data_IF_991980045567
#
_entry.id   IF_991980045567
#
_cell.length_a   1.000
_cell.length_b   1.000
_cell.length_c   1.000
_cell.angle_alpha   90.00
_cell.angle_beta   90.00
_cell.angle_gamma   90.00
#
_symmetry.space_group_name_H-M   'P 1'
#
loop_
_entity.id
_entity.type
_entity.pdbx_description
1 polymer ?
#
# COMPACT_ATOMS: atom_id res chain seq x y z
N UNK A 1 7.63 7.55 -2.09
CA UNK A 1 6.79 6.07 -2.63
C UNK A 1 5.52 6.39 -2.78
N UNK A 2 5.73 5.54 -4.04
CA UNK A 2 4.15 5.76 -4.58
C UNK A 2 3.44 4.19 -4.75
N UNK A 3 1.79 4.70 -4.25
CA UNK A 3 1.40 3.04 -3.88
C UNK A 3 -0.17 2.93 -5.01
N UNK A 4 -0.41 1.88 -5.28
CA UNK A 4 -1.66 1.28 -5.95
C UNK A 4 -2.64 0.97 -4.73
N UNK A 5 -3.80 1.07 -4.46
CA UNK A 5 -4.39 0.54 -3.55
C UNK A 5 -5.43 -0.49 -4.72
N UNK A 6 -5.13 -1.85 -3.77
CA UNK A 6 -6.21 -2.70 -4.61
C UNK A 6 -7.25 -2.41 -4.80
N UNK A 7 -8.28 -3.20 -5.17
CA UNK A 7 -9.28 -3.24 -6.26
C UNK A 7 -10.49 -2.94 -4.87
N UNK A 8 -10.00 -3.70 -3.65
CA UNK A 8 -10.73 -3.47 -2.60
C UNK A 8 -10.92 -2.49 -1.50
N UNK A 9 -10.04 -1.82 -1.76
CA UNK A 9 -10.12 -0.37 -1.12
C UNK A 9 -10.50 0.96 -1.84
N UNK A 10 -10.93 1.92 -1.10
CA UNK A 10 -12.40 2.41 -1.64
C UNK A 10 -10.77 3.56 -2.48
N UNK A 11 -11.38 4.23 -4.14
CA UNK A 11 -10.76 5.42 -4.10
C UNK A 11 -10.69 6.69 -3.57
N UNK A 12 -11.81 6.47 -2.80
CA UNK A 12 -11.77 7.75 -1.96
C UNK A 12 -10.37 8.10 -1.39
N UNK A 13 -9.97 7.03 -0.55
CA UNK A 13 -8.39 7.08 -0.05
C UNK A 13 -7.36 7.77 -0.79
N UNK A 14 -7.17 6.95 -2.16
CA UNK A 14 -6.57 7.74 -2.90
C UNK A 14 -7.00 9.28 -3.51
N UNK A 15 -7.92 9.30 -3.49
CA UNK A 15 -8.13 11.14 -3.87
C UNK A 15 -7.41 11.76 -2.52
N UNK A 16 -7.74 11.40 -1.53
CA UNK A 16 -7.61 12.19 -0.27
C UNK A 16 -6.33 12.34 -0.41
N UNK A 17 -5.82 11.38 -0.35
CA UNK A 17 -3.89 11.17 -0.44
C UNK A 17 -3.33 12.17 -1.16
N UNK A 18 -3.86 12.30 -2.63
CA UNK A 18 -3.38 12.98 -3.83
C UNK A 18 -3.55 14.45 -3.08
N UNK A 19 -4.65 14.68 -2.11
CA UNK A 19 -5.11 16.48 -1.87
C UNK A 19 -3.58 16.35 -1.11
N UNK A 20 -3.40 15.59 0.09
CA UNK A 20 -1.79 15.41 0.98
C UNK A 20 -0.63 15.42 -0.19
N UNK A 21 -0.88 15.70 -1.52
CA UNK A 21 0.60 15.65 -1.95
C UNK A 21 1.48 14.19 -2.43
N UNK A 22 0.60 13.03 -2.42
CA UNK A 22 0.80 11.88 -2.77
C UNK A 22 0.39 11.63 -4.15
N UNK A 23 1.51 10.97 -4.37
CA UNK A 23 1.08 10.11 -5.71
C UNK A 23 0.88 8.56 -5.71
N UNK A 24 -0.58 8.58 -5.22
CA UNK A 24 -1.47 7.41 -4.64
C UNK A 24 -2.44 7.10 -6.18
N UNK A 25 -2.60 6.23 -6.62
CA UNK A 25 -3.80 5.72 -7.36
C UNK A 25 -4.51 4.66 -6.69
N UNK A 26 -5.66 4.32 -6.97
CA UNK A 26 -6.42 2.88 -7.00
C UNK A 26 -6.76 2.26 -8.18
N UNK A 27 -7.14 1.01 -7.66
CA UNK A 27 -7.47 0.15 -9.19
C UNK A 27 -8.50 0.56 -9.53
N UNK A 28 -9.59 0.97 -8.40
CA UNK A 28 -10.81 1.03 -8.84
C UNK A 28 -11.10 2.77 -9.75
N UNK A 29 -10.11 3.59 -9.97
CA UNK A 29 -9.80 4.35 -10.99
C UNK A 29 -9.15 4.18 -11.92
N UNK A 30 -9.04 2.48 -12.37
CA UNK A 30 -8.50 3.08 -13.73
C UNK A 30 -9.12 1.83 -14.39
N UNK A 31 -9.29 2.04 -15.37
CA UNK A 31 -9.97 1.24 -16.78
C UNK A 31 -9.10 0.25 -17.20
N UNK A 32 -7.60 0.62 -17.21
CA UNK A 32 -7.02 -0.73 -17.71
C UNK A 32 -6.48 -2.16 -16.87
N UNK A 33 -7.20 -1.57 -15.17
CA UNK A 33 -6.46 -2.36 -13.67
C UNK A 33 -8.40 -2.99 -13.41
N UNK A 34 -9.09 -1.80 -13.37
CA UNK A 34 -10.18 -2.51 -12.61
C UNK A 34 -11.00 -3.59 -13.16
N UNK A 35 -11.20 -4.88 -12.59
CA UNK A 35 -11.64 -5.76 -12.59
C UNK A 35 -10.88 -7.23 -13.55
N UNK A 36 -9.53 -6.82 -13.36
CA UNK A 36 -8.31 -7.76 -13.83
C UNK A 36 -7.97 -8.04 -12.97
N UNK A 37 -7.04 -9.61 -12.94
CA UNK A 37 -6.62 -10.27 -11.79
C UNK A 37 -6.15 -9.71 -11.31
N UNK A 38 -5.75 -10.06 -10.40
CA UNK A 38 -4.49 -9.35 -9.43
C UNK A 38 -2.82 -9.81 -9.92
N UNK A 39 -2.64 -10.02 -10.86
CA UNK A 39 -1.74 -10.78 -11.55
C UNK A 39 -1.31 -9.39 -12.66
N UNK A 40 -2.47 -9.25 -12.61
CA UNK A 40 -2.47 -8.12 -13.84
C UNK A 40 -2.04 -6.83 -13.05
N UNK A 41 -2.57 -6.60 -12.31
CA UNK A 41 -1.94 -5.12 -10.98
C UNK A 41 -0.79 -5.07 -10.60
N UNK A 42 -0.50 -6.47 -10.24
CA UNK A 42 0.96 -6.91 -9.90
C UNK A 42 2.03 -6.27 -10.87
N UNK A 43 1.90 -6.88 -11.99
CA UNK A 43 2.78 -6.60 -12.96
C UNK A 43 2.62 -5.21 -13.53
N UNK A 44 1.65 -4.19 -12.83
CA UNK A 44 2.04 -3.24 -13.46
C UNK A 44 2.98 -2.50 -12.36
N UNK A 45 3.39 -2.75 -11.33
CA UNK A 45 4.03 -1.68 -10.55
C UNK A 45 5.35 -1.71 -11.02
N UNK A 46 5.72 -2.10 -11.20
CA UNK A 46 7.82 -1.65 -11.80
C UNK A 46 7.53 -0.80 -12.52
N UNK A 47 6.73 -0.93 -13.72
CA UNK A 47 6.77 0.57 -14.37
C UNK A 47 6.61 1.39 -13.95
N UNK A 48 5.62 1.34 -12.78
CA UNK A 48 4.98 3.07 -12.17
C UNK A 48 5.33 3.36 -11.05
N UNK A 49 6.96 2.15 -10.91
CA UNK A 49 7.33 2.48 -9.29
C UNK A 49 6.76 2.39 -8.32
N UNK A 50 5.30 1.47 -8.10
CA UNK A 50 4.36 1.75 -7.05
C UNK A 50 4.70 0.48 -6.14
N UNK A 51 4.42 0.21 -5.03
CA UNK A 51 4.22 -0.85 -3.58
C UNK A 51 2.73 -0.90 -3.84
N UNK A 52 2.23 -2.17 -4.06
CA UNK A 52 0.86 -2.05 -3.59
C UNK A 52 0.38 -2.32 -2.58
N UNK A 53 -0.65 -1.45 -1.52
CA UNK A 53 -1.57 -1.41 -0.60
C UNK A 53 -2.55 -3.00 -1.05
N UNK A 54 -2.89 -3.84 0.18
CA UNK A 54 -3.97 -4.99 -0.22
C UNK A 54 -4.37 -5.06 1.67
N UNK A 55 -5.56 -5.52 1.68
CA UNK A 55 -5.40 -6.99 2.69
C UNK A 55 -5.39 -7.88 2.45
N UNK A 56 -5.55 -8.45 1.46
CA UNK A 56 -5.61 -9.53 0.61
C UNK A 56 -4.27 -10.10 0.54
N UNK A 57 -3.20 -10.72 1.62
CA UNK A 57 -2.22 -11.04 1.68
C UNK A 57 -1.92 -12.72 0.76
N UNK A 58 -3.15 -12.95 0.97
CA UNK A 58 -3.38 -14.39 -0.23
C UNK A 58 -3.04 -14.21 -1.44
N UNK A 59 -3.50 -13.72 -2.16
CA UNK A 59 -3.58 -13.19 -3.60
C UNK A 59 -2.20 -12.84 -4.28
N UNK A 60 -2.14 -11.78 -3.19
CA UNK A 60 -0.89 -10.93 -3.38
C UNK A 60 1.07 -11.49 -3.16
N UNK A 61 1.05 -12.27 -2.08
CA UNK A 61 2.40 -13.32 -1.49
C UNK A 61 2.84 -14.53 -2.23
N UNK A 62 2.08 -14.70 -3.76
CA UNK A 62 2.52 -15.90 -4.38
C UNK A 62 3.82 -14.89 -5.52
N UNK A 63 2.78 -13.95 -5.55
CA UNK A 63 3.37 -13.52 -7.15
C UNK A 63 4.45 -12.22 -6.23
N UNK A 64 4.63 -12.05 -5.50
CA UNK A 64 5.79 -11.34 -4.87
C UNK A 64 7.04 -12.49 -4.75
N UNK A 65 6.40 -13.36 -3.89
CA UNK A 65 7.17 -14.53 -4.46
C UNK A 65 8.23 -14.88 -5.52
N UNK A 66 7.19 -14.78 -6.03
CA UNK A 66 7.78 -15.57 -7.76
C UNK A 66 8.49 -14.40 -8.24
N UNK A 67 8.37 -13.08 -8.03
CA UNK A 67 9.29 -11.51 -8.54
C UNK A 67 10.33 -12.07 -8.02
N UNK A 68 10.53 -12.24 -6.79
CA UNK A 68 11.66 -12.35 -5.83
C UNK A 68 12.71 -13.46 -6.35
N UNK A 69 11.80 -14.57 -6.91
CA UNK A 69 12.48 -15.83 -7.08
C UNK A 69 13.39 -15.27 -8.74
N UNK A 70 12.52 -14.45 -9.35
CA UNK A 70 12.62 -14.29 -10.62
C UNK A 70 13.62 -13.52 -10.62
N UNK A 71 14.37 -12.79 -9.59
CA UNK A 71 14.75 -11.45 -9.79
C UNK A 71 14.44 -10.15 -10.16
N UNK A 72 13.26 -10.32 -10.27
CA UNK A 72 12.32 -9.06 -11.14
C UNK A 72 12.15 -8.11 -10.02
N UNK A 73 12.02 -6.48 -10.78
CA UNK A 73 12.15 -5.70 -9.66
C UNK A 73 10.80 -5.52 -9.41
N UNK A 74 10.72 -5.45 -8.04
CA UNK A 74 9.54 -4.83 -6.90
C UNK A 74 9.61 -3.83 -5.99
N UNK A 75 8.72 -3.19 -6.07
CA UNK A 75 8.15 -1.81 -5.02
C UNK A 75 7.55 -2.40 -3.82
N UNK A 76 7.05 -3.41 -3.85
CA UNK A 76 6.70 -4.62 -2.40
C UNK A 76 5.02 -4.50 -2.23
N UNK A 77 4.87 -4.64 -0.97
CA UNK A 77 3.42 -5.24 -0.49
C UNK A 77 3.20 -4.24 0.49
N UNK A 78 2.13 -3.11 0.45
CA UNK A 78 1.68 -2.77 1.98
C UNK A 78 0.52 -3.53 2.70
N UNK A 79 0.79 -4.10 3.31
CA UNK A 79 -0.42 -5.11 4.02
C UNK A 79 -1.71 -4.05 5.13
N UNK A 80 -2.21 -3.96 4.66
CA UNK A 80 -3.42 -3.29 5.11
C UNK A 80 -4.59 -4.53 6.89
N UNK A 81 -3.81 -4.04 8.12
CA UNK A 81 -3.96 -5.07 8.98
C UNK A 81 -5.99 -5.19 9.15
N UNK A 82 -6.47 -6.32 9.51
CA UNK A 82 -7.90 -5.81 10.12
C UNK A 82 -8.32 -5.11 10.65
N UNK A 83 -7.69 -4.85 11.64
CA UNK A 83 -8.00 -3.39 13.02
C UNK A 83 -8.55 -2.15 12.01
N UNK A 84 -7.83 -2.19 10.76
CA UNK A 84 -8.59 -1.00 9.81
C UNK A 84 -9.70 -1.56 9.44
N UNK A 85 -11.35 -1.22 9.77
CA UNK A 85 -11.98 -0.72 8.70
C UNK A 85 -12.05 -0.63 7.17
N UNK A 86 -12.65 -1.50 6.21
CA UNK A 86 -13.08 -0.94 4.86
C UNK A 86 -13.92 -0.60 4.43
N UNK A 87 -14.91 -0.03 5.54
CA UNK A 87 -16.29 0.95 5.12
C UNK A 87 -15.79 2.63 5.67
N UNK A 88 -16.71 3.09 5.46
CA UNK A 88 -16.57 4.27 5.14
C UNK A 88 -15.85 4.92 6.42
N UNK A 89 -16.44 4.20 7.37
CA UNK A 89 -15.85 5.01 8.80
C UNK A 89 -14.22 5.03 9.03
N UNK A 90 -13.69 3.95 8.11
CA UNK A 90 -12.09 3.51 8.07
C UNK A 90 -11.19 4.36 7.07
N UNK A 91 -12.05 5.41 6.37
CA UNK A 91 -11.37 5.80 5.11
C UNK A 91 -10.49 7.07 6.25
N UNK A 92 -10.97 7.92 6.63
CA UNK A 92 -9.97 9.01 7.46
C UNK A 92 -8.75 7.83 8.47
N UNK A 93 -8.87 6.86 8.88
CA UNK A 93 -8.05 6.47 9.60
C UNK A 93 -6.80 5.72 8.42
N UNK A 94 -7.39 5.13 7.52
CA UNK A 94 -6.41 4.79 6.60
C UNK A 94 -5.81 6.25 6.06
N UNK A 95 -5.97 6.93 5.54
CA UNK A 95 -5.53 8.28 4.79
C UNK A 95 -4.19 8.41 5.83
N UNK A 96 -4.92 8.60 6.91
CA UNK A 96 -4.03 9.62 8.36
C UNK A 96 -2.80 8.35 7.99
N UNK A 97 -3.22 7.34 8.45
CA UNK A 97 -2.12 6.16 8.61
C UNK A 97 -0.88 6.10 7.33
N UNK A 98 -1.81 5.89 6.66
CA UNK A 98 -0.71 6.11 4.66
C UNK A 98 -0.37 7.16 4.39
N UNK A 99 -0.44 8.19 4.46
CA UNK A 99 0.19 9.74 4.99
C UNK A 99 1.51 9.55 5.18
N UNK A 100 1.49 9.52 7.05
CA UNK A 100 2.47 9.38 7.46
C UNK A 100 3.38 8.22 7.36
N UNK A 101 3.02 7.23 6.57
CA UNK A 101 4.30 6.40 5.55
C UNK A 101 4.44 7.56 4.90
N UNK A 102 3.80 7.83 3.75
CA UNK A 102 4.40 8.22 2.54
C UNK A 102 5.18 9.64 3.17
N UNK A 103 4.74 10.37 3.98
CA UNK A 103 6.17 11.30 4.77
C UNK A 103 7.67 10.69 4.90
N UNK A 104 7.10 9.70 5.87
CA UNK A 104 8.65 8.85 6.06
C UNK A 104 9.41 8.37 5.08
N UNK A 105 8.33 8.20 3.71
CA UNK A 105 9.07 7.65 2.79
C UNK A 105 9.33 8.84 1.57
N UNK A 106 9.69 9.61 1.55
CA UNK A 106 9.35 10.98 0.52
C UNK A 106 9.74 10.53 -1.12
N UNK A 107 10.90 9.71 -0.97
CA UNK A 107 11.06 9.56 -2.32
C UNK A 107 10.52 8.75 -3.28
N UNK A 108 10.46 9.50 -4.75
CA UNK A 108 8.80 8.60 -5.41
C UNK A 108 9.46 7.57 -6.22
N UNK A 109 10.61 6.78 -5.85
CA UNK A 109 11.19 5.47 -6.32
C UNK A 109 11.51 4.56 -4.93
N UNK A 110 11.14 5.31 -4.07
CA UNK A 110 10.90 4.20 -2.66
C UNK A 110 10.58 2.94 -2.80
N UNK A 111 10.98 1.76 -2.73
CA UNK A 111 10.28 0.65 -2.39
C UNK A 111 10.18 0.35 -0.83
N UNK A 112 9.56 -0.84 -0.66
CA UNK A 112 9.55 -1.35 0.49
C UNK A 112 10.79 -2.70 0.74
N UNK A 113 11.63 -2.80 1.55
CA UNK A 113 12.83 -2.96 1.43
C UNK A 113 12.55 -4.50 1.97
N UNK A 114 13.89 -5.41 2.35
CA UNK A 114 13.76 -6.54 3.11
C UNK A 114 12.37 -7.57 3.29
N UNK A 115 12.18 -8.47 2.25
CA UNK A 115 11.43 -9.36 1.81
C UNK A 115 10.31 -8.44 1.31
N UNK A 116 10.06 -7.24 0.95
CA UNK A 116 9.29 -6.57 0.33
C UNK A 116 7.51 -6.69 0.81
N UNK A 117 7.65 -6.70 2.10
CA UNK A 117 6.20 -6.58 2.58
C UNK A 117 6.16 -6.30 3.96
N UNK A 118 5.84 -5.22 4.22
CA UNK A 118 5.64 -4.38 5.86
C UNK A 118 3.76 -4.64 6.26
N UNK A 119 3.57 -3.97 7.38
CA UNK A 119 2.29 -4.12 7.50
C UNK A 119 2.06 -2.48 7.82
N UNK A 120 0.70 -1.58 7.42
CA UNK A 120 0.37 -0.58 7.58
C UNK A 120 0.54 -0.29 9.62
N UNK A 121 0.50 0.84 9.95
CA UNK A 121 0.56 0.96 11.49
C UNK A 121 0.01 2.32 11.18
N UNK A 122 -1.25 2.31 12.35
CA UNK A 122 -1.58 3.61 12.70
C UNK A 122 -0.38 4.50 13.27
N UNK A 123 -0.79 5.79 12.83
CA UNK A 123 0.06 6.92 13.36
C UNK A 123 -0.04 6.90 14.94
N UNK A 124 -1.38 7.02 15.69
CA UNK A 124 -1.22 7.11 16.76
C UNK A 124 -0.92 5.57 17.57
N UNK A 125 -0.76 4.47 17.08
CA UNK A 125 -0.34 3.40 17.43
C UNK A 125 1.05 3.49 17.29
N UNK A 126 1.74 3.93 16.21
CA UNK A 126 3.30 3.80 16.30
C UNK A 126 3.83 5.13 17.28
N UNK A 127 3.22 6.05 17.16
CA UNK A 127 4.04 6.78 18.56
C UNK A 127 3.69 5.82 19.66
N UNK A 128 2.66 5.55 20.00
CA UNK A 128 2.52 4.97 21.25
C UNK A 128 3.83 3.93 21.69
N UNK A 129 3.86 3.21 20.77
CA UNK A 129 4.77 2.38 20.17
C UNK A 129 5.89 3.03 20.51
N UNK A 130 6.51 3.88 20.22
CA UNK A 130 7.59 4.81 20.15
C UNK A 130 7.97 5.06 21.61
N UNK A 131 6.93 5.73 22.48
CA UNK A 131 6.72 5.97 23.71
C UNK A 131 6.59 5.06 24.86
N UNK A 132 6.77 3.48 24.88
CA UNK A 132 6.87 2.83 25.30
C UNK A 132 7.81 2.36 25.86
N UNK A 133 8.45 1.95 26.94
CA UNK A 133 9.51 1.50 27.50
C UNK A 133 10.05 -0.05 26.97
N UNK A 134 9.15 -0.45 26.94
CA UNK A 134 9.58 -2.01 25.98
C UNK A 134 10.36 -1.89 24.95
N UNK A 135 9.41 -0.85 24.11
CA UNK A 135 10.20 -1.36 22.54
C UNK A 135 11.18 0.11 22.47
#
# INVERSE_FOLDING_TARGET
MKLLLDEHLSPEIARQLREHGHDVVAVGERTDLRGRPDRVHFASLPDEQRAIVTRDLGDFRPLLDEALRRGSSTYGLLCVPARFPLNRDGIGRLVAALDALLQAHPKVDAAISLGGEIWLQDPTGSRAAALSPET
#
